data_IF_835758870692
#
_entry.id   IF_835758870692
#
_cell.length_a   1.000
_cell.length_b   1.000
_cell.length_c   1.000
_cell.angle_alpha   90.00
_cell.angle_beta   90.00
_cell.angle_gamma   90.00
#
_symmetry.space_group_name_H-M   'P 1'
#
loop_
_entity.id
_entity.type
_entity.pdbx_description
1 polymer ?
#
# COMPACT_ATOMS: atom_id res chain seq x y z
N UNK A 1 -4.06 -8.14 19.21
CA UNK A 1 -5.08 -8.70 18.40
C UNK A 1 -4.52 -8.68 16.78
N UNK A 2 -4.60 -9.92 16.06
CA UNK A 2 -4.51 -10.19 14.72
C UNK A 2 -5.69 -8.90 13.90
N UNK A 3 -5.51 -8.33 12.69
CA UNK A 3 -6.46 -7.41 12.09
C UNK A 3 -7.18 -8.69 11.64
N UNK A 4 -8.36 -7.78 11.39
CA UNK A 4 -9.86 -8.85 10.34
C UNK A 4 -8.68 -9.34 8.69
N UNK A 5 -9.03 -10.29 8.30
CA UNK A 5 -8.67 -10.16 7.09
C UNK A 5 -8.75 -9.41 5.86
N UNK A 6 -9.75 -8.20 5.81
CA UNK A 6 -9.91 -7.08 4.89
C UNK A 6 -9.04 -6.12 5.35
N UNK A 7 -8.96 -5.98 6.70
CA UNK A 7 -8.02 -4.86 7.19
C UNK A 7 -6.05 -5.10 7.21
N UNK A 8 -5.91 -6.62 7.12
CA UNK A 8 -4.71 -7.38 6.50
C UNK A 8 -4.57 -6.66 5.09
N UNK A 9 -4.99 -7.01 4.26
CA UNK A 9 -5.08 -6.61 3.25
C UNK A 9 -5.04 -5.37 2.39
N UNK A 10 -5.68 -4.70 3.29
CA UNK A 10 -5.65 -2.85 2.91
C UNK A 10 -4.71 -2.63 3.88
N UNK A 11 -3.92 -3.13 4.54
CA UNK A 11 -2.49 -2.63 5.26
C UNK A 11 -1.42 -2.88 4.25
N UNK A 12 -1.70 -4.35 3.51
CA UNK A 12 -0.45 -5.23 3.13
C UNK A 12 -0.20 -3.93 1.55
N UNK A 13 -1.70 -3.93 0.61
CA UNK A 13 -1.86 -3.40 -0.53
C UNK A 13 -1.26 -1.78 -0.38
N UNK A 14 -1.44 -1.29 0.68
CA UNK A 14 -1.18 0.43 0.57
C UNK A 14 -0.05 0.61 1.30
N UNK A 15 0.61 -0.50 1.87
CA UNK A 15 2.28 -0.34 1.80
C UNK A 15 2.76 -0.95 0.53
N UNK A 16 2.63 -1.23 -0.01
CA UNK A 16 3.11 -2.04 -1.61
C UNK A 16 3.06 -1.01 -1.97
N UNK A 17 2.06 -0.17 -2.44
CA UNK A 17 1.77 1.00 -3.61
C UNK A 17 2.34 1.81 -3.21
N UNK A 18 2.47 2.24 -1.96
CA UNK A 18 3.20 3.50 -1.65
C UNK A 18 4.35 3.65 -1.38
N UNK A 19 4.94 2.17 -0.91
CA UNK A 19 6.70 2.12 -1.62
C UNK A 19 7.15 2.18 -2.82
N UNK A 20 6.03 1.57 -3.62
CA UNK A 20 6.46 1.46 -5.08
C UNK A 20 6.40 2.54 -6.22
N UNK A 21 5.26 3.35 -5.66
CA UNK A 21 5.14 4.88 -6.03
C UNK A 21 6.40 5.66 -5.19
N UNK A 22 7.11 5.44 -3.84
CA UNK A 22 8.02 6.34 -3.50
C UNK A 22 9.13 6.09 -4.80
N UNK A 23 9.42 4.83 -4.73
CA UNK A 23 10.66 4.47 -5.67
C UNK A 23 10.79 4.85 -6.76
N UNK A 24 9.38 4.84 -7.54
CA UNK A 24 9.22 5.42 -9.11
C UNK A 24 9.17 7.12 -8.84
N UNK A 25 8.77 7.85 -7.99
CA UNK A 25 8.30 9.27 -8.18
C UNK A 25 9.65 9.59 -8.74
N UNK A 26 9.11 10.84 -9.64
CA UNK A 26 7.89 11.07 -10.04
C UNK A 26 7.30 10.87 -10.90
N UNK A 27 8.24 9.57 -11.81
CA UNK A 27 7.50 8.82 -12.61
C UNK A 27 6.35 8.26 -12.45
N UNK A 28 4.99 7.91 -13.50
CA UNK A 28 3.77 7.74 -13.39
C UNK A 28 4.13 5.76 -13.26
N UNK A 29 3.43 5.46 -12.46
CA UNK A 29 3.85 4.20 -13.01
C UNK A 29 2.08 3.08 -12.60
N UNK A 30 2.43 2.09 -13.43
CA UNK A 30 1.13 0.99 -13.45
C UNK A 30 1.27 -0.03 -12.82
N UNK A 31 0.06 -0.28 -11.85
CA UNK A 31 -0.16 -0.78 -10.76
C UNK A 31 -0.99 -2.25 -11.29
N UNK A 32 -0.40 -3.42 -11.24
CA UNK A 32 -1.68 -4.47 -11.23
C UNK A 32 -1.95 -5.16 -9.97
N UNK A 33 -2.59 -4.88 -9.49
CA UNK A 33 -2.74 -5.43 -8.26
C UNK A 33 -2.79 -6.94 -7.81
N UNK A 34 -2.96 -8.05 -8.35
CA UNK A 34 -2.54 -9.68 -8.58
C UNK A 34 -0.63 -9.64 -9.32
N UNK A 35 -0.01 -8.26 -9.75
CA UNK A 35 1.30 -8.70 -9.89
C UNK A 35 1.76 -8.06 -8.39
N UNK A 36 1.11 -7.09 -7.77
CA UNK A 36 2.05 -6.79 -6.84
C UNK A 36 2.38 -7.81 -5.35
N UNK A 37 2.15 -8.80 -5.93
CA UNK A 37 2.65 -10.28 -4.81
C UNK A 37 1.52 -10.32 -3.80
N UNK A 38 0.32 -10.06 -4.27
CA UNK A 38 -1.45 -9.75 -3.69
C UNK A 38 -1.69 -11.53 -3.72
N UNK A 39 -1.70 -11.84 -5.39
CA UNK A 39 -1.44 -13.26 -5.61
C UNK A 39 -0.81 -14.40 -4.63
N UNK A 40 0.59 -14.00 -4.09
CA UNK A 40 1.22 -14.85 -4.08
C UNK A 40 0.36 -14.89 -2.18
N UNK A 41 0.43 -14.17 -1.97
CA UNK A 41 -0.60 -13.96 -0.41
C UNK A 41 -1.88 -14.64 0.19
N UNK A 42 -2.48 -14.75 -1.23
CA UNK A 42 -4.02 -15.33 -1.37
C UNK A 42 -3.89 -16.87 -2.19
N UNK A 43 -2.77 -16.71 -2.48
CA UNK A 43 -2.64 -18.22 -3.38
C UNK A 43 -2.26 -19.17 -2.38
N UNK A 44 -1.04 -18.93 -1.13
CA UNK A 44 -1.08 -19.71 0.02
C UNK A 44 -2.45 -20.06 0.66
N UNK A 45 -3.41 -19.63 0.65
CA UNK A 45 -4.48 -19.65 1.28
C UNK A 45 -5.67 -20.08 0.48
N UNK A 46 -6.40 -19.34 -0.56
CA UNK A 46 -7.33 -19.49 -1.30
C UNK A 46 -6.83 -20.26 -2.87
N UNK A 47 -7.35 -21.30 -3.57
CA UNK A 47 -7.39 -21.46 -5.26
C UNK A 47 -7.58 -20.17 -5.94
N UNK A 48 -6.87 -20.20 -6.62
CA UNK A 48 -7.27 -18.93 -7.92
C UNK A 48 -8.81 -19.22 -8.53
N UNK A 49 -9.23 -18.60 -8.43
CA UNK A 49 -11.12 -18.49 -9.47
C UNK A 49 -11.53 -18.39 -7.63
N UNK A 50 -11.26 -18.67 -6.57
CA UNK A 50 -12.39 -19.05 -5.47
C UNK A 50 -12.92 -17.87 -5.65
N UNK A 51 -14.15 -18.19 -4.74
CA UNK A 51 -14.83 -16.72 -4.22
C UNK A 51 -14.23 -15.77 -3.15
N UNK A 52 -13.56 -16.40 -2.67
CA UNK A 52 -12.60 -16.13 -1.54
C UNK A 52 -11.22 -15.03 -2.48
N UNK A 53 -10.42 -15.71 -3.22
CA UNK A 53 -10.08 -15.04 -3.94
C UNK A 53 -10.54 -13.45 -5.08
N UNK A 54 -10.78 -14.06 -5.22
CA UNK A 54 -12.04 -12.26 -5.78
C UNK A 54 -12.68 -11.51 -4.76
N UNK A 55 -12.90 -11.86 -3.66
CA UNK A 55 -12.97 -11.09 -2.58
C UNK A 55 -12.31 -10.10 -2.18
N UNK A 56 -10.78 -11.00 -1.99
CA UNK A 56 -9.46 -10.38 -1.22
C UNK A 56 -8.91 -9.46 -2.67
N UNK A 57 -8.66 -9.96 -3.92
CA UNK A 57 -8.83 -8.77 -5.23
C UNK A 57 -9.41 -7.74 -5.08
N UNK A 58 -11.02 -7.90 -4.83
CA UNK A 58 -11.57 -6.53 -4.75
C UNK A 58 -11.71 -5.68 -3.38
N UNK A 59 -10.84 -6.27 -2.16
CA UNK A 59 -10.11 -5.41 -1.21
C UNK A 59 -9.15 -4.43 -1.94
N UNK A 60 -8.09 -5.79 -2.93
CA UNK A 60 -7.33 -4.89 -3.21
C UNK A 60 -7.48 -3.65 -4.27
N UNK A 61 -8.71 -3.72 -4.95
CA UNK A 61 -8.96 -2.67 -5.60
C UNK A 61 -9.36 -1.28 -4.94
N UNK A 62 -10.22 -2.28 -3.87
CA UNK A 62 -10.97 -0.72 -3.36
C UNK A 62 -9.74 0.06 -2.60
N UNK A 63 -8.90 -0.78 -1.88
CA UNK A 63 -7.49 0.04 -1.27
C UNK A 63 -6.52 1.02 -1.92
N UNK A 64 -6.46 0.33 -3.52
CA UNK A 64 -5.99 1.56 -4.62
C UNK A 64 -7.20 2.68 -4.27
N UNK A 65 -8.36 2.94 -4.60
CA UNK A 65 -9.10 3.60 -4.80
C UNK A 65 -9.30 4.40 -3.30
N UNK A 66 -9.37 3.66 -2.39
CA UNK A 66 -9.26 4.74 -0.87
C UNK A 66 -8.10 5.60 -1.39
N UNK A 67 -6.56 5.19 -1.59
CA UNK A 67 -5.83 6.10 -1.56
C UNK A 67 -5.64 7.00 -2.50
N UNK A 68 -6.81 6.56 -3.39
CA UNK A 68 -7.24 8.03 -4.67
C UNK A 68 -8.03 8.99 -4.27
N UNK A 69 -9.04 8.28 -3.65
CA UNK A 69 -10.20 9.56 -3.14
C UNK A 69 -9.40 9.95 -1.73
N UNK A 70 -8.92 9.87 -1.10
CA UNK A 70 -7.82 10.04 -0.42
C UNK A 70 -7.02 11.07 -0.56
N UNK A 71 -6.31 11.28 -1.74
CA UNK A 71 -5.32 12.05 -2.27
C UNK A 71 -4.07 11.96 -2.15
N UNK A 72 -3.86 10.45 -1.66
CA UNK A 72 -2.13 10.23 -1.37
C UNK A 72 -1.71 9.75 -2.51
N UNK A 73 -2.55 9.20 -4.01
CA UNK A 73 -2.18 8.95 -4.87
C UNK A 73 -2.99 9.67 -6.11
N UNK A 74 -2.40 9.72 -7.01
CA UNK A 74 -3.17 10.57 -7.93
C UNK A 74 -2.92 9.65 -9.69
N UNK A 75 -3.92 9.50 -10.30
CA UNK A 75 -3.95 8.84 -12.03
C UNK A 75 -3.47 9.89 -12.36
N UNK A 76 -2.30 10.05 -13.37
CA UNK A 76 -1.30 11.04 -14.12
C UNK A 76 -2.40 11.06 -15.57
N UNK A 77 -2.16 12.05 -15.57
CA UNK A 77 -2.80 12.27 -17.19
C UNK A 77 -1.25 12.10 -17.93
N UNK A 78 -1.56 10.56 -19.03
CA UNK A 78 -1.06 9.71 -19.43
C UNK A 78 -1.64 9.12 -20.12
N UNK A 79 -1.24 8.51 -21.98
CA UNK A 79 -2.38 7.43 -22.37
C UNK A 79 -2.32 6.29 -21.44
N UNK A 80 -3.86 6.15 -21.67
CA UNK A 80 -4.45 4.88 -20.84
C UNK A 80 -4.31 3.83 -22.00
N UNK A 81 -3.58 2.65 -21.67
CA UNK A 81 -3.40 1.79 -22.44
C UNK A 81 -4.73 0.56 -22.18
N UNK A 82 -5.69 0.98 -22.90
CA UNK A 82 -7.17 -0.50 -23.06
C UNK A 82 -6.53 -1.85 -23.35
N UNK A 83 -5.50 -2.02 -23.28
CA UNK A 83 -5.13 -3.43 -22.76
C UNK A 83 -4.39 -3.95 -21.28
N UNK A 84 -4.12 -2.80 -20.99
CA UNK A 84 -3.30 -2.85 -19.35
C UNK A 84 -4.53 -3.18 -18.20
N UNK A 85 -4.35 -4.07 -17.96
CA UNK A 85 -5.17 -4.82 -16.24
C UNK A 85 -4.92 -4.26 -14.60
N UNK A 86 -5.70 -3.31 -14.43
CA UNK A 86 -4.85 -2.86 -12.62
C UNK A 86 -4.80 -1.32 -13.33
N UNK A 87 -4.49 -0.65 -12.08
CA UNK A 87 -4.33 0.95 -12.34
C UNK A 87 -3.45 1.83 -13.15
N UNK A 88 -3.59 2.35 -13.71
CA UNK A 88 -2.52 2.61 -14.79
C UNK A 88 -2.30 4.19 -14.48
N UNK A 89 -0.81 4.48 -14.63
CA UNK A 89 -0.28 5.97 -14.38
C UNK A 89 -0.39 6.50 -13.02
N UNK A 90 -0.29 5.52 -11.88
CA UNK A 90 -0.54 6.17 -10.58
C UNK A 90 0.87 6.90 -9.82
N UNK A 91 0.67 8.00 -9.50
CA UNK A 91 1.42 9.01 -9.17
C UNK A 91 1.14 9.04 -7.65
N UNK A 92 2.48 9.55 -6.98
CA UNK A 92 2.22 9.78 -5.58
C UNK A 92 1.65 11.31 -5.75
N UNK A 93 0.98 11.93 -4.58
CA UNK A 93 0.69 13.15 -4.79
C UNK A 93 1.73 14.11 -3.52
N UNK A 94 1.95 15.59 -3.31
CA UNK A 94 2.13 15.68 -2.10
C UNK A 94 2.12 15.65 -1.18
N UNK A 95 0.79 15.28 -0.90
CA UNK A 95 0.28 14.57 0.48
C UNK A 95 0.61 13.21 0.42
N UNK A 96 0.84 12.30 -0.49
CA UNK A 96 1.44 11.12 0.10
C UNK A 96 2.55 10.76 0.33
N UNK A 97 3.59 11.81 -0.99
CA UNK A 97 5.30 12.16 -0.32
C UNK A 97 5.85 12.91 0.53
N UNK A 98 4.82 13.77 1.18
CA UNK A 98 5.44 14.33 2.72
C UNK A 98 4.59 13.20 3.87
N UNK A 99 3.72 11.98 3.54
CA UNK A 99 3.25 11.30 4.59
C UNK A 99 4.16 10.33 4.63
N UNK A 100 5.10 9.91 3.58
CA UNK A 100 6.10 8.81 3.18
C UNK A 100 7.55 9.29 4.05
N UNK A 101 7.57 11.07 3.59
CA UNK A 101 9.04 11.51 4.17
C UNK A 101 8.92 11.69 5.99
N UNK A 102 8.01 11.65 6.37
CA UNK A 102 8.05 12.09 7.72
C UNK A 102 8.53 10.62 8.38
N UNK A 103 9.63 11.63 9.93
CA UNK A 103 10.12 10.68 10.33
C UNK A 103 9.13 10.95 11.81
N UNK A 104 8.40 10.07 12.59
CA UNK A 104 7.99 10.06 13.94
C UNK A 104 8.79 11.13 14.45
N UNK A 105 8.29 12.18 15.49
CA UNK A 105 8.84 13.11 16.26
C UNK A 105 8.39 12.26 17.60
N UNK A 106 9.57 11.87 17.60
CA UNK A 106 9.82 11.45 19.31
C UNK A 106 10.72 11.60 20.50
N UNK A 107 10.65 11.90 21.32
CA UNK A 107 11.36 12.50 22.72
C UNK A 107 12.63 11.04 22.98
N UNK A 108 11.48 10.36 22.81
CA UNK A 108 12.58 9.00 23.56
C UNK A 108 13.16 8.37 22.21
N UNK A 109 14.38 8.20 23.04
CA UNK A 109 15.34 7.60 22.05
C UNK A 109 14.95 5.94 21.12
N UNK A 110 14.51 5.34 21.85
CA UNK A 110 13.78 3.86 21.69
C UNK A 110 12.81 3.61 20.27
N UNK A 111 12.30 4.95 20.00
CA UNK A 111 11.43 4.95 19.00
C UNK A 111 12.63 5.16 17.86
N UNK A 112 12.02 4.19 16.42
CA UNK A 112 12.47 3.87 15.32
C UNK A 112 12.57 4.91 14.59
N UNK A 113 13.58 5.97 14.46
CA UNK A 113 13.46 7.19 13.81
C UNK A 113 13.58 7.29 12.15
N UNK A 114 13.49 5.83 11.48
CA UNK A 114 13.29 5.90 10.50
C UNK A 114 12.15 6.52 9.85
N UNK A 115 12.22 7.18 9.08
CA UNK A 115 11.16 7.30 7.42
C UNK A 115 10.10 6.20 7.56
N UNK A 116 8.24 6.60 7.39
CA UNK A 116 7.51 5.89 6.69
C UNK A 116 8.02 5.17 5.62
N UNK A 117 8.25 5.15 4.85
CA UNK A 117 9.25 5.26 3.99
C UNK A 117 9.98 3.62 4.13
N UNK A 118 11.24 4.05 4.92
CA UNK A 118 11.64 3.37 5.46
C UNK A 118 11.66 2.01 6.04
N UNK A 119 10.47 1.95 6.99
CA UNK A 119 9.98 1.63 8.08
C UNK A 119 8.75 -0.10 6.76
N UNK A 120 8.76 0.94 5.83
CA UNK A 120 7.64 0.25 4.78
C UNK A 120 8.20 -0.64 4.09
N UNK A 121 9.34 -0.02 3.52
CA UNK A 121 10.29 -0.58 2.61
C UNK A 121 10.77 -1.92 3.32
N UNK A 122 11.31 -2.00 4.19
CA UNK A 122 11.78 -3.02 5.57
C UNK A 122 10.73 -4.23 5.49
N UNK A 123 9.21 -3.83 5.91
CA UNK A 123 8.34 -4.86 5.90
C UNK A 123 7.74 -5.67 4.74
N UNK A 124 7.93 -4.64 3.26
CA UNK A 124 7.53 -4.82 2.18
C UNK A 124 8.40 -5.98 1.90
N UNK A 125 9.86 -5.79 1.84
CA UNK A 125 11.19 -6.57 1.44
C UNK A 125 11.01 -8.24 1.92
N UNK A 126 10.49 -8.32 3.41
CA UNK A 126 10.80 -9.55 3.73
C UNK A 126 9.56 -10.47 3.78
N UNK A 127 8.52 -10.12 3.02
CA UNK A 127 7.26 -11.15 2.89
C UNK A 127 6.46 -11.47 4.19
N UNK A 128 7.23 -10.53 5.48
CA UNK A 128 6.21 -10.41 6.39
C UNK A 128 5.07 -10.10 6.85
N UNK A 129 4.37 -10.79 6.32
CA UNK A 129 2.70 -10.08 6.30
C UNK A 129 2.39 -9.78 8.00
N UNK A 130 2.90 -10.30 8.97
CA UNK A 130 2.83 -9.69 10.13
C UNK A 130 3.43 -8.19 10.56
N UNK A 131 4.69 -8.14 10.51
CA UNK A 131 5.56 -6.61 9.92
C UNK A 131 5.26 -5.92 9.08
N UNK A 132 4.38 -6.07 8.24
CA UNK A 132 3.44 -5.12 7.44
C UNK A 132 2.43 -4.67 8.45
N UNK A 133 2.09 -5.36 8.79
CA UNK A 133 0.65 -4.79 9.69
C UNK A 133 0.80 -3.99 10.86
N UNK A 134 2.05 -4.01 11.82
CA UNK A 134 2.54 -2.83 12.45
C UNK A 134 2.82 -1.93 12.07
N UNK A 135 4.00 -2.26 10.93
CA UNK A 135 4.81 -0.98 10.77
C UNK A 135 3.46 -0.61 9.41
N UNK A 136 2.36 -0.55 9.14
CA UNK A 136 1.46 0.42 8.63
C UNK A 136 0.40 1.02 9.66
N UNK A 137 0.09 0.23 10.88
CA UNK A 137 -0.62 0.62 11.43
C UNK A 137 -0.71 2.22 11.88
N UNK A 138 0.26 2.81 12.22
CA UNK A 138 0.31 4.28 12.45
C UNK A 138 0.38 5.39 11.43
N UNK A 139 0.88 4.51 10.15
CA UNK A 139 0.39 5.59 8.41
C UNK A 139 -1.06 5.37 8.92
N UNK A 140 -1.34 5.04 8.61
CA UNK A 140 -3.19 4.56 8.11
C UNK A 140 -3.47 5.55 9.38
N UNK A 141 -3.52 5.24 10.83
CA UNK A 141 -3.81 6.61 11.85
C UNK A 141 -3.89 7.54 11.51
N UNK A 142 -2.28 8.20 10.99
CA UNK A 142 -2.10 9.29 10.37
C UNK A 142 -3.06 9.99 9.08
N UNK A 143 -3.62 8.69 8.04
CA UNK A 143 -4.07 9.27 7.26
C UNK A 143 -5.35 9.38 7.36
N UNK A 144 -6.01 9.16 8.68
CA UNK A 144 -7.12 8.82 8.96
C UNK A 144 -7.46 10.62 9.59
N UNK A 145 -6.12 10.52 9.93
CA UNK A 145 -6.55 12.12 10.77
C UNK A 145 -6.47 11.74 12.47
N UNK A 146 -6.40 10.61 12.76
CA UNK A 146 -6.65 10.50 13.86
C UNK A 146 -5.45 10.43 15.19
N UNK A 147 -4.44 10.78 14.52
CA UNK A 147 -2.71 11.43 15.72
C UNK A 147 -2.60 12.41 14.69
#
# INVERSE_FOLDING_TARGET
MSAPPNIEVFNIVAAKVLVKLYEAFPTPTNIDPTVLGIGVLLEEKYAEGSPQYQHLLTAADATIRFLIDEGFVRVSDGPQYLEVRGFQSLVLTSKGFALLQKTPESVDSSVDRRSYFERLKSVTAAGARLAATEAIGPLVARMLGAV
#
